data_IF_107903843807
#
_entry.id   IF_107903843807
#
_cell.length_a   1.000
_cell.length_b   1.000
_cell.length_c   1.000
_cell.angle_alpha   90.00
_cell.angle_beta   90.00
_cell.angle_gamma   90.00
#
_symmetry.space_group_name_H-M   'P 1'
#
loop_
_entity.id
_entity.type
_entity.pdbx_description
1 polymer ?
#
# COMPACT_ATOMS: atom_id res chain seq x y z
N UNK A 1 -12.77 -2.65 -8.69
CA UNK A 1 -12.24 -3.71 -8.10
C UNK A 1 -13.25 -3.38 -6.51
N UNK A 2 -12.92 -4.06 -5.16
CA UNK A 2 -13.16 -3.32 -4.31
C UNK A 2 -12.71 -2.11 -3.30
N UNK A 3 -12.94 -1.10 -2.92
CA UNK A 3 -11.92 -0.36 -2.25
C UNK A 3 -10.46 -1.28 -1.30
N UNK A 4 -11.31 -2.02 -0.39
CA UNK A 4 -10.46 -3.23 0.66
C UNK A 4 -8.94 -3.87 -0.58
N UNK A 5 -9.27 -3.40 -1.63
CA UNK A 5 -8.62 -4.50 -2.36
C UNK A 5 -7.69 -3.59 -3.04
N UNK A 6 -8.14 -2.23 -3.26
CA UNK A 6 -6.77 -1.05 -3.28
C UNK A 6 -6.31 -0.91 -2.10
N UNK A 7 -6.55 -0.73 -1.15
CA UNK A 7 -5.93 -0.56 0.18
C UNK A 7 -4.81 -1.75 0.16
N UNK A 8 -5.44 -3.06 0.05
CA UNK A 8 -4.56 -4.13 0.38
C UNK A 8 -3.29 -4.18 -0.82
N UNK A 9 -3.69 -3.48 -1.81
CA UNK A 9 -2.30 -3.44 -3.01
C UNK A 9 -1.65 -2.38 -2.85
N UNK A 10 -1.90 -0.96 -1.82
CA UNK A 10 -0.91 -0.55 -1.51
C UNK A 10 0.03 -0.79 -0.12
N UNK A 11 -0.13 -1.47 0.59
CA UNK A 11 0.45 -2.49 1.28
C UNK A 11 1.28 -3.75 0.35
N UNK A 12 0.95 -4.25 -0.14
CA UNK A 12 1.70 -5.19 -1.04
C UNK A 12 2.84 -4.53 -1.41
N UNK A 13 2.24 -3.24 -2.42
CA UNK A 13 3.16 -2.15 -2.88
C UNK A 13 4.42 -1.96 -1.99
N UNK A 14 4.18 -1.48 -1.20
CA UNK A 14 5.03 -1.00 0.13
C UNK A 14 6.59 -2.40 0.38
N UNK A 15 5.77 -3.83 0.47
CA UNK A 15 6.08 -4.82 1.15
C UNK A 15 7.38 -5.33 -0.53
N UNK A 16 7.00 -4.94 -1.53
CA UNK A 16 7.70 -5.13 -2.98
C UNK A 16 8.45 -4.31 -2.66
N UNK A 17 8.33 -2.94 -2.49
CA UNK A 17 9.32 -1.84 -2.77
C UNK A 17 10.55 -1.67 -1.52
N UNK A 18 10.09 -1.96 -0.40
CA UNK A 18 11.54 -1.80 0.51
C UNK A 18 11.42 -3.28 1.17
N UNK A 19 11.11 -4.77 0.56
CA UNK A 19 11.69 -5.83 1.39
C UNK A 19 11.42 -6.17 2.41
N UNK A 20 12.62 -6.99 3.10
CA UNK A 20 12.60 -7.28 4.21
C UNK A 20 13.19 -6.21 4.90
N UNK A 21 13.56 -4.74 4.94
CA UNK A 21 13.38 -3.75 5.63
C UNK A 21 12.11 -3.29 5.69
N UNK A 22 10.99 -3.24 4.77
CA UNK A 22 9.80 -2.79 4.95
C UNK A 22 8.66 -3.44 6.02
N UNK A 23 9.50 -5.08 5.17
CA UNK A 23 8.74 -5.96 6.38
C UNK A 23 8.67 -5.78 8.04
N UNK A 24 10.35 -5.86 8.25
CA UNK A 24 10.68 -5.19 9.83
C UNK A 24 10.36 -4.65 9.98
N UNK A 25 10.35 -3.28 9.81
CA UNK A 25 9.70 -1.79 9.65
C UNK A 25 8.40 -1.68 10.17
N UNK A 26 7.41 -2.38 9.34
CA UNK A 26 6.11 -2.53 10.05
C UNK A 26 5.52 -3.71 10.95
N UNK A 27 7.10 -4.22 11.60
CA UNK A 27 6.81 -5.28 12.88
C UNK A 27 6.29 -6.36 12.44
N UNK A 28 6.31 -6.83 10.99
CA UNK A 28 6.05 -8.21 10.88
C UNK A 28 7.14 -9.29 11.03
N UNK A 29 6.81 -10.90 11.36
CA UNK A 29 8.55 -11.39 11.50
C UNK A 29 8.22 -12.41 10.33
N UNK A 30 6.84 -12.44 9.28
CA UNK A 30 7.31 -13.04 8.03
C UNK A 30 6.36 -12.47 7.03
N UNK A 31 6.76 -12.52 5.91
CA UNK A 31 5.98 -12.50 4.74
C UNK A 31 4.44 -12.97 5.00
N UNK A 32 4.27 -14.24 5.14
CA UNK A 32 3.11 -15.01 5.83
C UNK A 32 2.17 -14.30 6.77
N UNK A 33 2.69 -13.62 7.39
CA UNK A 33 2.14 -12.51 8.92
C UNK A 33 1.71 -12.23 8.32
N UNK A 34 2.29 -10.89 7.29
CA UNK A 34 2.22 -9.54 6.79
C UNK A 34 0.82 -9.75 5.73
N UNK A 35 0.88 -10.99 5.07
CA UNK A 35 -0.23 -11.61 4.32
C UNK A 35 -1.89 -11.74 4.71
N UNK A 36 -1.19 -12.26 6.12
CA UNK A 36 -2.42 -13.00 7.16
C UNK A 36 -3.33 -11.73 7.76
N UNK A 37 -2.30 -11.08 8.22
CA UNK A 37 -2.87 -9.50 8.71
C UNK A 37 -3.51 -8.49 8.09
N UNK A 38 -2.92 -8.35 6.72
CA UNK A 38 -2.84 -7.55 5.90
C UNK A 38 -5.01 -8.04 5.48
N UNK A 39 -4.83 -8.72 5.18
CA UNK A 39 -6.19 -9.88 4.69
C UNK A 39 -7.36 -9.67 5.81
N UNK A 40 -6.45 -10.15 7.23
CA UNK A 40 -7.69 -9.73 8.29
C UNK A 40 -8.07 -8.51 8.04
N UNK A 41 -7.20 -7.48 8.39
CA UNK A 41 -7.64 -6.05 9.00
C UNK A 41 -8.52 -5.91 7.72
N UNK A 42 -8.23 -5.76 6.03
CA UNK A 42 -9.10 -5.37 5.46
C UNK A 42 -10.00 -6.52 4.52
N UNK A 43 -10.06 -7.69 5.52
CA UNK A 43 -11.66 -8.73 4.87
C UNK A 43 -11.15 -8.95 3.16
N UNK A 44 -9.90 -9.13 3.05
CA UNK A 44 -9.29 -9.70 1.60
C UNK A 44 -8.61 -10.96 2.11
N UNK A 45 -8.83 -11.93 1.05
CA UNK A 45 -7.80 -13.17 0.91
C UNK A 45 -6.15 -12.66 0.92
N UNK A 46 -5.65 -13.57 1.74
CA UNK A 46 -4.14 -12.99 1.93
C UNK A 46 -3.26 -13.75 0.62
N UNK A 47 -3.81 -14.62 -0.33
CA UNK A 47 -2.97 -15.07 -1.50
C UNK A 47 -3.50 -13.76 -2.15
N UNK A 48 -4.14 -12.97 -2.32
CA UNK A 48 -4.65 -11.77 -3.12
C UNK A 48 -3.46 -10.89 -2.91
N UNK A 49 -3.15 -10.24 -1.87
CA UNK A 49 -2.35 -9.68 -1.09
C UNK A 49 -0.58 -10.01 -1.82
N UNK A 50 -0.85 -10.83 -1.60
CA UNK A 50 0.60 -11.86 -1.91
C UNK A 50 1.13 -11.75 -3.52
N UNK A 51 -0.66 -12.14 -4.03
CA UNK A 51 0.01 -11.84 -5.64
C UNK A 51 0.07 -10.72 -6.60
N UNK A 52 -0.80 -9.58 -5.45
CA UNK A 52 -0.46 -8.30 -5.79
C UNK A 52 1.36 -7.68 -5.44
N UNK A 53 1.84 -8.20 -4.82
CA UNK A 53 3.18 -8.15 -4.28
C UNK A 53 4.73 -8.77 -5.45
N UNK A 54 3.62 -9.91 -5.92
CA UNK A 54 4.50 -10.87 -6.51
C UNK A 54 4.37 -9.53 -8.18
N UNK A 55 3.46 -8.94 -8.14
CA UNK A 55 3.22 -8.15 -9.60
C UNK A 55 4.13 -7.26 -9.50
N UNK A 56 4.60 -6.43 -8.15
CA UNK A 56 5.55 -5.48 -8.32
C UNK A 56 6.65 -5.65 -8.05
N UNK A 57 7.18 -6.90 -7.99
CA UNK A 57 8.63 -7.72 -6.92
C UNK A 57 9.48 -7.40 -8.40
N UNK A 58 9.50 -7.70 -10.21
CA UNK A 58 9.98 -7.18 -11.40
C UNK A 58 10.22 -6.03 -11.22
N UNK A 59 9.85 -4.99 -10.76
CA UNK A 59 10.22 -3.47 -10.89
C UNK A 59 11.20 -2.76 -9.50
N UNK A 60 11.34 -4.04 -7.94
CA UNK A 60 12.11 -3.38 -7.43
C UNK A 60 13.39 -4.74 -7.45
N UNK A 61 14.35 -3.82 -6.18
CA UNK A 61 15.87 -4.48 -6.26
C UNK A 61 15.68 -5.44 -4.84
N UNK A 62 14.56 -6.34 -4.95
CA UNK A 62 14.43 -7.60 -3.44
C UNK A 62 14.45 -8.50 -4.14
N UNK A 63 15.17 -9.25 -5.23
CA UNK A 63 16.01 -10.50 -5.46
C UNK A 63 15.31 -11.61 -5.72
N UNK A 64 13.53 -11.06 -5.90
CA UNK A 64 12.56 -11.82 -6.59
C UNK A 64 12.62 -11.06 -7.76
N UNK A 65 12.13 -12.56 -9.22
CA UNK A 65 12.09 -12.21 -10.12
C UNK A 65 10.74 -12.00 -10.05
N UNK A 66 9.31 -12.11 -9.52
CA UNK A 66 8.00 -11.91 -9.59
C UNK A 66 7.22 -12.35 -11.12
N UNK A 67 6.39 -11.72 -10.97
CA UNK A 67 5.61 -12.16 -12.63
C UNK A 67 6.69 -11.05 -13.78
N UNK A 68 8.12 -11.19 -13.76
CA UNK A 68 8.58 -10.51 -15.18
C UNK A 68 7.82 -10.44 -16.79
N UNK A 69 7.43 -11.53 -16.60
CA UNK A 69 6.90 -11.80 -18.02
C UNK A 69 5.86 -11.37 -18.42
N UNK A 70 4.72 -10.89 -17.16
CA UNK A 70 3.28 -10.48 -17.67
C UNK A 70 3.62 -8.87 -17.35
N UNK A 71 3.29 -8.21 -18.02
CA UNK A 71 3.19 -6.65 -18.35
C UNK A 71 1.77 -6.42 -17.28
N UNK A 72 2.73 -5.17 -16.53
CA UNK A 72 1.81 -4.53 -15.41
C UNK A 72 0.68 -4.28 -15.54
N UNK A 73 -0.51 -4.59 -14.67
CA UNK A 73 -1.51 -4.18 -15.39
C UNK A 73 -1.83 -2.61 -14.90
N UNK A 74 -2.73 -1.95 -15.82
CA UNK A 74 -3.02 -0.70 -15.49
C UNK A 74 -3.16 0.26 -14.47
N UNK A 75 -3.63 -0.83 -13.37
CA UNK A 75 -3.74 -0.48 -12.23
C UNK A 75 -2.73 -0.39 -10.71
N UNK A 76 -2.28 -1.63 -11.57
CA UNK A 76 -0.68 -1.95 -10.60
C UNK A 76 0.15 -0.22 -11.02
N UNK A 77 0.43 -0.55 -12.35
CA UNK A 77 1.06 0.78 -12.67
C UNK A 77 0.53 1.97 -12.04
N UNK A 78 -0.89 2.48 -12.33
CA UNK A 78 -0.81 3.76 -11.43
C UNK A 78 -0.74 3.79 -9.85
N UNK A 79 -0.83 2.80 -9.38
CA UNK A 79 -0.28 2.48 -7.93
C UNK A 79 0.52 2.95 -7.92
N UNK A 80 1.87 2.50 -8.76
CA UNK A 80 3.17 3.00 -8.55
C UNK A 80 3.82 4.34 -9.06
N UNK A 81 2.91 5.06 -10.16
CA UNK A 81 2.69 6.21 -10.36
C UNK A 81 2.65 7.04 -9.25
N UNK A 82 1.57 6.51 -8.61
CA UNK A 82 1.58 7.37 -7.25
C UNK A 82 1.83 7.38 -5.88
N UNK A 83 2.46 6.53 -5.65
CA UNK A 83 3.06 6.02 -4.53
C UNK A 83 4.84 6.11 -4.34
N UNK A 84 5.23 5.46 -5.50
CA UNK A 84 6.39 5.60 -5.76
C UNK A 84 7.78 6.58 -5.70
N UNK A 85 7.32 8.28 -5.52
CA UNK A 85 7.26 9.27 -5.24
C UNK A 85 7.69 9.44 -3.59
N UNK A 86 7.41 8.49 -2.56
CA UNK A 86 7.39 8.69 -1.46
C UNK A 86 8.23 8.14 -0.84
N UNK A 87 9.13 8.77 0.26
CA UNK A 87 9.84 8.38 1.45
C UNK A 87 9.15 7.17 1.71
N UNK A 88 10.59 5.83 2.15
CA UNK A 88 9.85 4.84 2.79
C UNK A 88 8.95 5.36 4.00
N UNK A 89 9.61 6.28 5.15
CA UNK A 89 8.66 6.57 6.16
C UNK A 89 7.15 6.92 5.88
N UNK A 90 7.14 7.82 4.58
CA UNK A 90 5.68 8.41 4.65
C UNK A 90 5.11 7.55 3.99
N UNK A 91 5.63 6.35 3.03
CA UNK A 91 4.80 5.38 2.82
C UNK A 91 4.65 4.59 3.48
N UNK A 92 5.17 3.97 4.83
CA UNK A 92 4.95 3.62 5.92
C UNK A 92 3.87 3.44 6.99
N UNK A 93 3.69 5.08 7.12
CA UNK A 93 2.88 5.65 7.69
C UNK A 93 0.91 5.64 7.21
N UNK A 94 1.38 5.64 5.95
CA UNK A 94 -0.05 5.44 5.13
C UNK A 94 -0.54 3.71 5.40
N UNK A 95 0.53 2.94 4.81
CA UNK A 95 0.52 1.16 5.02
C UNK A 95 0.27 1.07 6.88
N UNK A 96 0.60 1.79 7.74
CA UNK A 96 -0.38 1.77 9.46
C UNK A 96 -1.55 2.36 9.67
N UNK A 97 -1.46 3.63 8.67
CA UNK A 97 -2.82 4.09 8.86
C UNK A 97 -3.91 3.07 8.21
N UNK A 98 -3.64 2.66 7.36
CA UNK A 98 -4.46 1.66 6.39
C UNK A 98 -4.77 -0.23 7.14
N UNK A 99 -3.69 -0.17 8.17
CA UNK A 99 -3.71 -1.70 8.43
C UNK A 99 -4.47 -1.41 10.13
N UNK A 100 -4.14 0.15 10.66
CA UNK A 100 -5.19 0.31 11.88
C UNK A 100 -6.86 0.48 11.71
N UNK A 101 -7.22 -0.53 12.34
CA UNK A 101 -9.31 0.31 11.93
C UNK A 101 -9.81 1.69 12.50
N UNK A 102 -8.83 1.80 13.72
CA UNK A 102 -9.21 3.62 13.81
C UNK A 102 -8.68 4.82 12.57
N UNK A 103 -7.53 4.26 12.62
CA UNK A 103 -7.26 5.61 11.77
C UNK A 103 -7.60 5.34 10.22
N UNK A 104 -8.25 3.79 9.76
CA UNK A 104 -8.43 3.83 8.42
C UNK A 104 -9.65 4.60 8.03
N UNK A 105 -10.72 4.74 8.39
CA UNK A 105 -11.80 5.71 7.65
C UNK A 105 -11.25 7.13 7.35
N UNK A 106 -10.09 7.30 8.01
CA UNK A 106 -9.35 8.80 7.56
C UNK A 106 -8.77 8.43 6.33
N UNK A 107 -8.08 7.40 6.19
CA UNK A 107 -7.11 7.24 5.26
C UNK A 107 -7.63 6.90 3.46
N UNK A 108 -8.93 6.48 4.01
CA UNK A 108 -10.01 6.08 3.17
C UNK A 108 -10.44 7.07 2.69
N UNK A 109 -10.66 8.20 3.40
CA UNK A 109 -11.30 9.51 3.02
C UNK A 109 -10.46 10.37 2.08
N UNK A 110 -9.04 10.39 2.43
CA UNK A 110 -7.73 11.02 2.25
C UNK A 110 -7.47 10.76 0.66
N UNK A 111 -6.97 9.02 0.53
CA UNK A 111 -7.17 8.42 -0.39
C UNK A 111 -8.58 8.35 -1.50
N UNK A 112 -9.37 8.42 -1.44
CA UNK A 112 -10.83 8.50 -2.18
C UNK A 112 -10.27 9.15 -3.56
N UNK A 113 -9.85 10.25 -3.42
CA UNK A 113 -9.98 11.06 -4.76
C UNK A 113 -8.86 10.79 -6.05
N UNK A 114 -7.78 9.71 -5.02
CA UNK A 114 -6.68 9.25 -5.74
C UNK A 114 -6.87 7.98 -6.52
N UNK A 115 -7.64 7.19 -5.30
CA UNK A 115 -8.25 5.47 -5.86
C UNK A 115 -8.77 5.98 -7.19
N UNK A 116 -10.02 6.89 -6.62
CA UNK A 116 -10.84 7.26 -8.04
C UNK A 116 -10.13 7.59 -9.41
N UNK A 117 -9.39 8.45 -9.00
CA UNK A 117 -8.60 8.69 -10.17
C UNK A 117 -7.93 7.49 -10.86
N UNK A 118 -7.45 6.73 -9.96
CA UNK A 118 -6.36 5.54 -11.29
C UNK A 118 -8.18 4.28 -11.42
N UNK A 119 -8.95 4.37 -10.32
CA UNK A 119 -10.30 3.91 -11.21
C UNK A 119 -10.50 4.60 -12.71
N UNK A 120 -10.83 5.81 -12.61
CA UNK A 120 -11.35 6.60 -13.56
C UNK A 120 -10.00 6.56 -14.88
N UNK A 121 -9.04 6.13 -14.66
CA UNK A 121 -7.47 6.24 -15.48
C UNK A 121 -7.65 5.17 -16.63
N UNK A 122 -8.54 4.16 -15.76
CA UNK A 122 -8.46 2.35 -16.47
C UNK A 122 -9.43 2.28 -17.90
N UNK A 123 -9.26 4.13 -18.23
CA UNK A 123 -9.82 4.13 -19.77
C UNK A 123 -9.28 5.63 -20.59
N UNK A 124 -8.99 5.97 -20.22
CA UNK A 124 -7.79 7.34 -20.83
C UNK A 124 -6.21 7.86 -20.04
N UNK A 125 -5.45 8.06 -21.10
CA UNK A 125 -4.40 8.20 -21.12
C UNK A 125 -4.08 9.58 -20.39
N UNK A 126 -3.91 10.48 -19.25
CA UNK A 126 -3.83 11.38 -18.79
C UNK A 126 -3.04 11.74 -17.90
N UNK A 127 -2.04 12.21 -17.79
CA UNK A 127 -1.36 13.05 -16.82
C UNK A 127 -1.25 12.40 -15.04
N UNK A 128 -0.05 12.78 -14.56
CA UNK A 128 0.82 12.59 -12.85
C UNK A 128 -0.04 12.80 -12.17
N UNK A 129 -0.81 12.60 -11.10
CA UNK A 129 -1.60 13.39 -10.12
C UNK A 129 -0.14 12.87 -9.32
N UNK A 130 0.46 13.27 -8.56
CA UNK A 130 1.28 13.16 -7.20
C UNK A 130 0.77 13.24 -6.01
N UNK A 131 1.00 12.29 -5.09
CA UNK A 131 0.43 12.11 -3.74
C UNK A 131 1.08 13.56 -3.28
N UNK A 132 0.32 14.30 -2.63
CA UNK A 132 0.94 14.97 -1.34
C UNK A 132 0.45 14.12 0.00
N UNK A 133 0.63 13.18 0.29
CA UNK A 133 0.45 12.25 1.74
C UNK A 133 1.46 12.90 2.70
N UNK A 134 1.00 13.94 3.94
CA UNK A 134 1.48 14.71 4.80
C UNK A 134 1.46 13.48 6.41
N UNK A 135 2.39 12.65 6.80
CA UNK A 135 2.20 11.61 7.98
C UNK A 135 1.49 12.83 8.93
N UNK A 136 0.49 12.07 9.73
CA UNK A 136 0.10 12.44 10.17
C UNK A 136 1.18 11.83 11.69
N UNK A 137 2.04 12.84 12.62
CA UNK A 137 3.40 12.35 13.17
C UNK A 137 2.38 11.62 14.01
N UNK A 138 3.11 10.87 15.02
CA UNK A 138 3.01 10.27 16.16
C UNK A 138 2.38 11.45 17.78
N UNK A 139 2.01 11.64 17.07
CA UNK A 139 1.40 13.35 17.91
C UNK A 139 -0.59 13.16 17.92
N UNK A 140 -1.09 12.43 18.35
CA UNK A 140 -2.63 12.32 18.67
C UNK A 140 -3.28 11.02 19.83
N UNK A 141 -1.93 9.69 20.03
CA UNK A 141 -2.18 8.95 20.35
C UNK A 141 -1.88 8.64 21.74
N UNK A 142 -0.78 9.56 21.76
CA UNK A 142 0.18 9.54 23.23
C UNK A 142 -0.36 10.88 24.30
N UNK A 143 -1.06 11.20 24.14
CA UNK A 143 -1.34 12.34 25.23
C UNK A 143 -2.69 12.29 25.91
N UNK A 144 -3.27 10.92 25.70
CA UNK A 144 -4.43 10.58 26.30
C UNK A 144 -4.33 9.14 27.11
N UNK A 145 -2.93 8.33 27.09
CA UNK A 145 -2.65 7.57 28.50
C UNK A 145 -1.81 8.27 29.57
N UNK A 146 -1.71 9.28 30.05
CA UNK A 146 -1.43 9.51 31.01
C UNK A 146 -2.07 11.32 31.28
N UNK A 147 -3.42 10.87 31.91
CA UNK A 147 -4.50 12.14 32.65
C UNK A 147 -5.30 11.31 33.54
#
# INVERSE_FOLDING_TARGET
MKPENELAMIVAFYLSKFGEDGLDRLGFDSYRQAFADTGRSLNVKPNSVKNWRDEFDPYYDNGRKGWYQRGIRPSRQEVMVAFDDLSEHALRAVVMDILNPLARPTVESELNSTLESIRNLVGKRKARTKIKYSPRGPTGRLAEEFS
#
